data_IF_382497463596
#
_entry.id   IF_382497463596
#
_cell.length_a   1.000
_cell.length_b   1.000
_cell.length_c   1.000
_cell.angle_alpha   90.00
_cell.angle_beta   90.00
_cell.angle_gamma   90.00
#
_symmetry.space_group_name_H-M   'P 1'
#
loop_
_entity.id
_entity.type
_entity.pdbx_description
1 polymer ?
#
# COMPACT_ATOMS: atom_id res chain seq x y z
N UNK A 1 -39.87 -22.44 -38.25
CA UNK A 1 -39.67 -21.07 -37.57
C UNK A 1 -39.03 -21.91 -35.94
N UNK A 2 -37.61 -21.68 -36.18
CA UNK A 2 -36.83 -22.05 -34.95
C UNK A 2 -37.14 -21.05 -33.76
N UNK A 3 -37.83 -21.63 -32.39
CA UNK A 3 -37.85 -21.10 -31.57
C UNK A 3 -36.30 -20.61 -30.64
N UNK A 4 -36.01 -19.02 -30.64
CA UNK A 4 -34.79 -18.81 -30.25
C UNK A 4 -35.07 -19.71 -28.78
N UNK A 5 -34.34 -19.99 -28.22
CA UNK A 5 -34.17 -20.13 -26.31
C UNK A 5 -33.35 -18.65 -26.10
N UNK A 6 -34.49 -18.44 -25.22
CA UNK A 6 -33.96 -16.70 -24.69
C UNK A 6 -33.18 -17.38 -23.35
N UNK A 7 -31.41 -17.40 -23.77
CA UNK A 7 -30.43 -18.03 -22.90
C UNK A 7 -30.71 -17.26 -21.72
N UNK A 8 -31.15 -18.48 -20.47
CA UNK A 8 -30.99 -18.03 -18.92
C UNK A 8 -29.76 -17.53 -18.01
N UNK A 9 -29.12 -17.27 -19.14
CA UNK A 9 -28.04 -16.52 -18.83
C UNK A 9 -27.89 -15.40 -18.03
N UNK A 10 -27.01 -15.32 -16.99
CA UNK A 10 -26.82 -14.46 -16.34
C UNK A 10 -25.68 -13.26 -16.86
N UNK A 11 -26.14 -11.41 -16.91
CA UNK A 11 -25.39 -10.48 -17.51
C UNK A 11 -24.40 -10.22 -16.30
N UNK A 12 -23.14 -10.54 -16.58
CA UNK A 12 -21.70 -10.00 -15.76
C UNK A 12 -21.27 -8.23 -16.33
N UNK A 13 -20.60 -7.61 -15.61
CA UNK A 13 -20.16 -6.41 -15.98
C UNK A 13 -18.66 -7.05 -16.32
N UNK A 14 -17.75 -5.70 -16.67
CA UNK A 14 -16.50 -6.48 -16.78
C UNK A 14 -15.52 -7.08 -16.08
N UNK A 15 -16.15 -6.22 -14.11
CA UNK A 15 -15.76 -6.56 -13.15
C UNK A 15 -15.86 -7.87 -13.17
N UNK A 16 -16.63 -8.64 -13.49
CA UNK A 16 -17.01 -9.73 -12.79
C UNK A 16 -18.23 -10.03 -11.64
N UNK A 17 -19.06 -8.41 -12.05
CA UNK A 17 -20.43 -8.32 -10.89
C UNK A 17 -21.28 -8.66 -11.57
N UNK A 18 -22.50 -8.77 -10.58
CA UNK A 18 -24.01 -9.16 -11.04
C UNK A 18 -24.59 -8.25 -10.59
N UNK A 19 -25.49 -7.75 -10.95
CA UNK A 19 -26.60 -6.65 -10.28
C UNK A 19 -28.09 -7.51 -10.71
N UNK A 20 -29.04 -7.95 -9.84
CA UNK A 20 -29.92 -8.41 -9.78
C UNK A 20 -31.02 -7.17 -10.99
N UNK A 21 -30.74 -6.06 -10.86
CA UNK A 21 -31.77 -5.10 -11.08
C UNK A 21 -31.25 -4.45 -12.41
N UNK A 22 -30.30 -5.41 -13.02
CA UNK A 22 -29.76 -5.11 -14.46
C UNK A 22 -30.13 -6.47 -15.42
N UNK A 23 -30.72 -7.45 -14.62
CA UNK A 23 -30.88 -8.72 -14.91
C UNK A 23 -32.40 -8.22 -16.17
N UNK A 24 -32.41 -7.33 -17.16
CA UNK A 24 -33.97 -7.30 -17.18
C UNK A 24 -34.26 -8.00 -18.96
N UNK A 25 -33.78 -8.83 -19.38
CA UNK A 25 -33.52 -9.75 -20.64
C UNK A 25 -34.83 -11.10 -19.72
N UNK A 26 -34.37 -11.30 -18.69
CA UNK A 26 -35.74 -12.05 -17.91
C UNK A 26 -36.48 -11.61 -16.78
N UNK A 27 -37.33 -12.55 -16.06
CA UNK A 27 -37.92 -12.41 -15.02
C UNK A 27 -37.45 -11.94 -13.78
N UNK A 28 -37.64 -11.11 -12.34
CA UNK A 28 -36.68 -10.86 -11.51
C UNK A 28 -37.15 -12.31 -10.71
N UNK A 29 -38.12 -13.34 -10.38
CA UNK A 29 -38.57 -14.18 -9.86
C UNK A 29 -37.16 -15.19 -11.07
N UNK A 30 -37.08 -15.44 -11.44
CA UNK A 30 -36.16 -15.80 -12.65
C UNK A 30 -34.95 -15.71 -12.37
N UNK A 31 -34.47 -14.81 -12.43
CA UNK A 31 -32.81 -14.23 -12.15
C UNK A 31 -32.61 -14.68 -10.55
N UNK A 32 -33.44 -14.12 -9.85
CA UNK A 32 -33.20 -14.69 -8.40
C UNK A 32 -33.21 -15.86 -8.11
N UNK A 33 -33.69 -16.46 -8.84
CA UNK A 33 -33.82 -18.01 -8.39
C UNK A 33 -32.23 -18.68 -8.90
N UNK A 34 -31.68 -18.40 -10.04
CA UNK A 34 -30.30 -18.75 -10.35
C UNK A 34 -29.61 -17.91 -10.31
N UNK A 35 -29.69 -16.85 -9.44
CA UNK A 35 -28.69 -16.56 -8.84
C UNK A 35 -28.40 -17.37 -7.51
N UNK A 36 -29.59 -17.33 -6.59
CA UNK A 36 -29.66 -17.94 -5.33
C UNK A 36 -28.71 -19.19 -5.49
N UNK A 37 -29.02 -20.08 -6.14
CA UNK A 37 -28.68 -21.54 -7.10
C UNK A 37 -27.10 -21.45 -7.19
N UNK A 38 -26.86 -20.55 -8.30
CA UNK A 38 -25.18 -20.32 -8.23
C UNK A 38 -24.61 -19.73 -6.70
N UNK A 39 -24.93 -18.87 -6.20
CA UNK A 39 -24.38 -18.72 -4.65
C UNK A 39 -24.31 -19.98 -3.91
N UNK A 40 -25.20 -21.15 -3.76
CA UNK A 40 -25.60 -22.66 -3.51
C UNK A 40 -24.18 -23.25 -3.83
N UNK A 41 -24.28 -22.94 -5.35
CA UNK A 41 -23.06 -24.18 -5.71
C UNK A 41 -21.51 -23.25 -5.41
N UNK A 42 -21.53 -22.31 -5.26
CA UNK A 42 -20.14 -21.38 -4.55
C UNK A 42 -19.80 -20.77 -6.07
N UNK A 43 -20.27 -20.79 -7.09
CA UNK A 43 -19.98 -20.26 -8.65
C UNK A 43 -20.28 -18.74 -8.04
N UNK A 44 -20.84 -18.13 -7.18
CA UNK A 44 -21.04 -16.70 -6.68
C UNK A 44 -21.22 -16.21 -5.58
N UNK A 45 -20.40 -15.13 -5.42
CA UNK A 45 -20.35 -14.86 -3.73
C UNK A 45 -21.33 -13.73 -3.76
N UNK A 46 -22.27 -13.45 -3.22
CA UNK A 46 -23.29 -12.73 -2.57
C UNK A 46 -22.51 -11.43 -1.72
N UNK A 47 -22.63 -10.27 -2.32
CA UNK A 47 -21.96 -9.07 -1.61
C UNK A 47 -22.80 -8.20 -0.86
N UNK A 48 -23.89 -7.69 -1.77
CA UNK A 48 -25.59 -7.44 -0.97
C UNK A 48 -26.49 -8.10 -1.71
N UNK A 49 -27.75 -7.11 -1.12
CA UNK A 49 -28.52 -7.42 -1.74
C UNK A 49 -29.02 -7.25 -2.80
N UNK A 50 -28.97 -8.17 -3.89
CA UNK A 50 -29.22 -8.19 -5.30
C UNK A 50 -27.89 -7.77 -6.04
N UNK A 51 -26.82 -8.03 -4.77
CA UNK A 51 -25.48 -7.71 -6.14
C UNK A 51 -24.47 -9.01 -5.59
N UNK A 52 -23.67 -9.67 -6.35
CA UNK A 52 -23.31 -10.59 -6.62
C UNK A 52 -21.79 -10.47 -7.18
N UNK A 53 -20.60 -11.36 -6.68
CA UNK A 53 -19.31 -11.29 -7.98
C UNK A 53 -19.33 -12.00 -7.91
N UNK A 54 -18.34 -13.03 -8.99
CA UNK A 54 -17.62 -14.02 -9.47
C UNK A 54 -17.09 -14.90 -8.51
N UNK A 55 -17.58 -16.04 -8.10
CA UNK A 55 -16.09 -16.81 -7.30
C UNK A 55 -14.66 -16.60 -7.52
N UNK A 56 -14.42 -16.44 -9.55
CA UNK A 56 -13.15 -16.40 -9.42
C UNK A 56 -12.42 -15.65 -9.29
N UNK A 57 -13.55 -14.15 -9.04
CA UNK A 57 -12.80 -13.00 -8.67
C UNK A 57 -13.01 -12.76 -7.57
N UNK A 58 -13.29 -13.08 -6.49
CA UNK A 58 -13.57 -13.25 -5.05
C UNK A 58 -12.25 -14.28 -4.46
N UNK A 59 -11.37 -13.93 -3.76
CA UNK A 59 -10.68 -14.60 -2.86
C UNK A 59 -10.63 -14.90 -1.40
N UNK A 60 -11.18 -15.91 -1.37
CA UNK A 60 -11.76 -16.73 0.03
C UNK A 60 -10.68 -16.95 1.05
N UNK A 61 -11.49 -16.52 2.19
CA UNK A 61 -10.73 -16.78 3.99
C UNK A 61 -10.27 -18.09 3.80
N UNK A 62 -10.43 -19.17 3.06
CA UNK A 62 -10.16 -20.60 3.42
C UNK A 62 -8.41 -20.74 2.77
N UNK A 63 -8.83 -19.56 1.38
CA UNK A 63 -7.55 -19.77 0.37
C UNK A 63 -5.96 -18.93 1.20
N UNK A 64 -6.31 -17.78 2.27
CA UNK A 64 -5.33 -17.24 2.58
C UNK A 64 -5.51 -16.92 4.10
N UNK A 65 -5.54 -18.28 4.87
CA UNK A 65 -6.06 -18.09 6.33
C UNK A 65 -5.41 -16.96 7.26
N UNK A 66 -3.58 -16.85 6.72
CA UNK A 66 -3.14 -15.98 7.48
C UNK A 66 -1.98 -15.04 6.64
N UNK A 67 -1.46 -14.03 7.41
CA UNK A 67 -0.37 -13.84 6.86
C UNK A 67 -0.23 -12.43 5.97
N UNK A 68 0.68 -12.47 4.85
CA UNK A 68 0.64 -10.96 4.12
C UNK A 68 -0.42 -11.60 2.67
N UNK A 69 -0.39 -12.77 2.53
CA UNK A 69 -1.41 -12.83 1.71
C UNK A 69 -2.88 -12.64 1.92
N UNK A 70 -3.51 -13.43 3.09
CA UNK A 70 -4.36 -13.03 3.88
C UNK A 70 -4.80 -11.33 3.85
N UNK A 71 -3.98 -10.45 4.29
CA UNK A 71 -4.16 -9.02 4.71
C UNK A 71 -4.42 -8.41 3.28
N UNK A 72 -3.75 -9.20 1.76
CA UNK A 72 -3.52 -8.55 0.67
C UNK A 72 -5.35 -9.37 -0.01
N UNK A 73 -5.21 -10.47 0.29
CA UNK A 73 -6.87 -10.66 -0.12
C UNK A 73 -8.44 -9.86 0.20
N UNK A 74 -7.95 -9.76 2.12
CA UNK A 74 -8.76 -8.97 2.63
C UNK A 74 -9.15 -7.30 1.64
N UNK A 75 -7.45 -6.73 1.24
CA UNK A 75 -7.84 -5.81 0.13
C UNK A 75 -8.64 -5.48 -0.74
N UNK A 76 -8.19 -6.84 -1.25
CA UNK A 76 -9.02 -7.07 -3.03
C UNK A 76 -10.32 -7.38 -2.83
N UNK A 77 -11.12 -8.16 -1.88
CA UNK A 77 -12.31 -7.87 -1.41
C UNK A 77 -12.71 -7.12 -0.83
N UNK A 78 -12.21 -5.95 -0.15
CA UNK A 78 -13.11 -5.01 0.16
C UNK A 78 -12.89 -3.89 -0.85
N UNK A 79 -12.38 -4.16 -1.96
CA UNK A 79 -11.99 -2.77 -3.22
C UNK A 79 -13.33 -3.52 -4.34
N UNK A 80 -13.01 -5.12 -4.58
CA UNK A 80 -14.25 -5.40 -4.75
C UNK A 80 -16.06 -4.88 -4.34
N UNK A 81 -16.23 -4.86 -2.82
CA UNK A 81 -17.62 -4.65 -2.52
C UNK A 81 -17.77 -2.59 -2.91
N UNK A 82 -15.79 -2.14 -2.72
CA UNK A 82 -16.30 -0.74 -3.29
C UNK A 82 -16.45 -0.70 -4.33
N UNK A 83 -16.20 -1.15 -5.52
CA UNK A 83 -16.46 -1.12 -6.72
C UNK A 83 -18.21 -1.96 -6.80
N UNK A 84 -18.47 -2.72 -6.52
CA UNK A 84 -20.12 -3.23 -6.07
C UNK A 84 -21.23 -1.73 -6.02
N UNK A 85 -20.43 -1.51 -4.41
CA UNK A 85 -21.27 -0.51 -4.29
C UNK A 85 -21.53 0.89 -5.07
N UNK A 86 -20.59 1.31 -5.45
CA UNK A 86 -20.38 2.43 -6.22
C UNK A 86 -20.98 2.40 -7.74
N UNK A 87 -21.16 0.96 -8.76
CA UNK A 87 -21.83 0.23 -9.57
C UNK A 87 -23.13 0.35 -9.27
N UNK A 88 -24.06 -0.11 -7.54
CA UNK A 88 -24.90 -0.45 -7.25
C UNK A 88 -25.83 1.48 -7.07
N UNK A 89 -25.00 2.23 -6.91
CA UNK A 89 -25.28 3.61 -6.65
C UNK A 89 -24.62 4.61 -7.19
N UNK A 90 -24.30 4.90 -8.55
CA UNK A 90 -23.39 5.84 -9.49
C UNK A 90 -23.52 6.93 -9.61
N UNK A 91 -24.81 7.44 -8.78
CA UNK A 91 -25.16 9.25 -8.67
C UNK A 91 -24.27 9.57 -7.16
N UNK A 92 -23.06 8.34 -6.45
CA UNK A 92 -22.61 8.43 -5.10
C UNK A 92 -21.39 8.68 -5.50
N UNK A 93 -20.31 8.96 -4.96
CA UNK A 93 -19.03 9.51 -4.59
C UNK A 93 -17.51 8.83 -3.45
N UNK A 94 -16.86 7.52 -3.57
CA UNK A 94 -16.73 7.38 -2.81
C UNK A 94 -15.51 7.80 -2.32
N UNK A 95 -15.07 8.19 -0.79
CA UNK A 95 -14.43 9.00 0.15
C UNK A 95 -13.48 8.43 0.51
N UNK A 96 -12.20 9.00 1.25
CA UNK A 96 -11.46 8.94 2.40
C UNK A 96 -10.54 7.24 2.63
N UNK A 97 -10.73 6.86 2.85
CA UNK A 97 -10.31 5.28 3.46
C UNK A 97 -10.96 4.43 1.74
N UNK A 98 -12.23 4.67 1.56
CA UNK A 98 -12.69 3.76 0.82
C UNK A 98 -12.12 4.03 -0.98
N UNK A 99 -11.69 6.06 -1.09
CA UNK A 99 -11.02 5.85 -2.23
C UNK A 99 -9.75 5.80 -2.24
N UNK A 100 -9.41 5.83 -0.98
CA UNK A 100 -7.46 5.30 -1.14
C UNK A 100 -7.37 3.84 -1.63
N UNK A 101 -8.47 3.27 -1.26
CA UNK A 101 -8.75 1.66 -1.61
C UNK A 101 -8.74 1.50 -2.96
N UNK A 102 -9.67 2.40 -3.89
CA UNK A 102 -9.54 2.49 -5.17
C UNK A 102 -8.64 2.82 -6.40
N UNK A 103 -7.80 3.82 -5.66
CA UNK A 103 -6.91 4.35 -5.68
C UNK A 103 -5.27 3.54 -5.44
N UNK A 104 -5.87 2.17 -4.99
CA UNK A 104 -4.76 1.26 -4.88
C UNK A 104 -3.47 1.59 -3.73
N UNK A 105 -3.84 2.63 -2.67
CA UNK A 105 -3.19 3.47 -2.09
C UNK A 105 -2.41 2.46 -0.73
N UNK A 106 -1.36 2.43 -0.22
CA UNK A 106 -0.58 1.35 0.76
C UNK A 106 -1.21 1.65 2.05
N UNK A 107 -2.85 0.97 2.33
CA UNK A 107 -3.32 0.59 3.44
C UNK A 107 -2.73 -0.26 4.16
N UNK A 108 -2.66 0.27 5.73
CA UNK A 108 -2.49 -0.69 6.67
C UNK A 108 -3.08 -1.67 7.26
N UNK A 109 -4.61 -0.97 6.96
CA UNK A 109 -6.00 -2.02 7.71
C UNK A 109 -7.07 -1.57 6.84
N UNK A 110 -8.53 -1.77 6.71
CA UNK A 110 -9.48 -1.81 6.53
C UNK A 110 -10.23 -1.22 7.61
N UNK A 111 -10.84 -0.38 7.69
CA UNK A 111 -11.65 -0.17 8.96
C UNK A 111 -13.07 -0.99 8.19
N UNK A 112 -13.79 -0.92 9.62
CA UNK A 112 -14.49 -1.88 9.54
C UNK A 112 -16.12 -1.04 8.27
N UNK A 113 -15.35 0.52 8.58
CA UNK A 113 -16.84 1.45 8.11
C UNK A 113 -16.27 2.38 6.86
N UNK A 114 -16.58 2.04 5.62
CA UNK A 114 -16.06 3.05 4.80
C UNK A 114 -17.10 4.14 4.18
N UNK A 115 -16.83 5.03 3.31
CA UNK A 115 -17.72 6.12 3.43
C UNK A 115 -18.00 6.10 2.24
N UNK A 116 -19.40 6.55 1.80
CA UNK A 116 -19.91 7.26 0.26
C UNK A 116 -20.76 8.34 0.02
N UNK A 117 -20.25 9.51 -0.72
CA UNK A 117 -20.83 10.51 -0.45
C UNK A 117 -21.78 10.42 -1.57
N UNK A 118 -22.73 11.41 -0.81
CA UNK A 118 -24.03 12.01 -1.95
C UNK A 118 -24.04 13.41 -2.06
N UNK A 119 -24.15 13.72 -3.51
CA UNK A 119 -24.20 15.28 -3.68
C UNK A 119 -25.98 15.70 -3.13
N UNK A 120 -26.87 15.13 -3.08
CA UNK A 120 -28.19 14.97 -2.97
C UNK A 120 -28.37 14.77 -0.88
N UNK A 121 -28.99 16.11 -0.24
CA UNK A 121 -29.16 16.03 0.57
C UNK A 121 -30.06 15.17 1.32
N UNK A 122 -29.21 13.92 1.89
CA UNK A 122 -30.53 12.73 2.41
C UNK A 122 -29.87 12.82 4.00
N UNK A 123 -30.96 12.00 4.66
CA UNK A 123 -31.11 11.44 6.20
C UNK A 123 -29.60 10.16 5.98
N UNK A 124 -28.29 10.39 6.91
CA UNK A 124 -27.19 9.27 7.21
C UNK A 124 -27.85 8.15 7.02
N UNK A 125 -27.11 7.09 5.99
CA UNK A 125 -27.72 5.85 6.28
C UNK A 125 -26.28 5.13 6.36
N UNK A 126 -26.48 3.59 6.56
CA UNK A 126 -25.57 2.56 6.73
C UNK A 126 -25.66 1.76 6.23
N UNK A 127 -25.30 0.62 4.99
CA UNK A 127 -25.19 -0.28 4.50
C UNK A 127 -24.31 -1.07 4.52
N UNK A 128 -24.86 -2.50 5.05
CA UNK A 128 -24.13 -3.68 5.83
C UNK A 128 -24.07 -4.21 4.96
N UNK A 129 -22.65 -4.89 3.89
CA UNK A 129 -22.23 -6.33 3.44
C UNK A 129 -22.37 -7.62 3.77
N UNK A 130 -22.83 -8.39 3.03
CA UNK A 130 -22.80 -9.51 4.12
C UNK A 130 -20.96 -10.20 4.10
N UNK A 131 -20.40 -9.53 3.81
CA UNK A 131 -18.48 -10.24 4.21
C UNK A 131 -18.42 -8.66 5.88
N UNK A 132 -19.13 -8.11 6.59
CA UNK A 132 -19.00 -7.05 7.98
C UNK A 132 -18.54 -6.00 7.03
N UNK A 133 -18.22 -5.69 6.15
CA UNK A 133 -17.85 -4.14 5.86
C UNK A 133 -18.66 -3.44 5.49
N UNK A 134 -19.18 -2.06 6.19
CA UNK A 134 -19.91 -1.20 6.20
C UNK A 134 -19.59 0.48 5.31
N UNK A 135 -20.66 0.60 4.80
CA UNK A 135 -20.53 1.86 4.13
C UNK A 135 -21.47 2.97 5.00
N UNK A 136 -20.70 4.03 5.15
CA UNK A 136 -22.08 5.06 5.72
C UNK A 136 -21.89 6.27 4.64
N UNK A 137 -22.97 6.61 5.12
CA UNK A 137 -23.57 7.30 3.55
C UNK A 137 -23.53 8.96 4.48
N UNK A 138 -22.78 9.84 3.80
CA UNK A 138 -22.74 11.17 3.89
C UNK A 138 -23.42 11.74 3.05
N UNK A 139 -23.52 13.12 3.83
CA UNK A 139 -23.76 14.43 2.50
C UNK A 139 -22.81 15.18 2.51
N UNK A 140 -21.71 15.49 0.67
CA UNK A 140 -21.00 16.09 0.72
C UNK A 140 -20.90 16.56 -0.87
N UNK A 141 -21.35 18.02 -1.00
CA UNK A 141 -21.16 18.31 -2.06
C UNK A 141 -19.91 18.66 -2.58
N UNK A 142 -19.08 17.70 -3.76
CA UNK A 142 -18.11 17.61 -3.90
C UNK A 142 -17.70 18.11 -5.28
N UNK A 143 -17.07 19.94 -5.73
CA UNK A 143 -17.00 20.08 -7.07
C UNK A 143 -16.31 19.42 -8.29
N UNK A 144 -16.93 19.14 -9.40
CA UNK A 144 -16.36 17.88 -10.47
C UNK A 144 -14.95 17.90 -10.58
N UNK A 145 -14.17 18.80 -9.89
CA UNK A 145 -12.29 19.06 -10.09
C UNK A 145 -12.01 18.35 -8.62
N UNK A 146 -12.57 17.78 -8.03
CA UNK A 146 -11.91 17.28 -6.37
C UNK A 146 -12.87 15.48 -6.69
N UNK A 147 -13.28 15.25 -7.89
CA UNK A 147 -13.98 14.31 -8.21
C UNK A 147 -13.03 13.24 -9.71
N UNK A 148 -13.27 11.90 -9.64
CA UNK A 148 -12.33 11.11 -10.63
C UNK A 148 -13.24 10.20 -11.30
N UNK A 149 -13.07 9.33 -12.15
CA UNK A 149 -13.45 7.77 -12.68
C UNK A 149 -12.54 6.97 -12.49
N UNK A 150 -12.47 5.78 -11.57
CA UNK A 150 -11.59 5.10 -11.75
C UNK A 150 -12.22 3.33 -12.09
N UNK A 151 -11.89 2.31 -12.72
CA UNK A 151 -12.51 1.14 -13.18
C UNK A 151 -14.57 1.26 -13.24
N UNK A 152 -14.82 2.31 -13.39
CA UNK A 152 -16.00 2.75 -13.60
C UNK A 152 -16.78 3.37 -12.29
N UNK A 153 -16.05 3.56 -10.81
CA UNK A 153 -15.70 4.09 -9.91
C UNK A 153 -16.09 5.50 -9.78
N UNK A 154 -17.10 5.78 -9.21
CA UNK A 154 -16.93 7.38 -8.88
C UNK A 154 -16.15 7.40 -7.22
N UNK A 155 -15.04 8.44 -7.50
CA UNK A 155 -13.93 8.41 -6.09
C UNK A 155 -13.50 9.88 -6.19
N UNK A 156 -13.17 10.63 -5.02
CA UNK A 156 -11.99 11.51 -5.08
C UNK A 156 -11.12 11.98 -5.33
N UNK A 157 -10.88 12.36 -5.99
CA UNK A 157 -9.31 12.61 -6.71
C UNK A 157 -8.09 12.28 -5.76
N UNK A 158 -7.01 11.56 -6.25
CA UNK A 158 -5.72 11.61 -5.54
C UNK A 158 -5.29 12.25 -4.82
N UNK A 159 -5.23 13.42 -5.03
CA UNK A 159 -4.92 14.80 -4.16
C UNK A 159 -5.82 14.70 -3.15
N UNK A 160 -7.01 14.64 -3.24
CA UNK A 160 -8.77 15.57 -2.49
C UNK A 160 -8.79 14.24 -1.50
N UNK A 161 -8.60 12.60 -1.92
CA UNK A 161 -7.96 12.00 -0.86
C UNK A 161 -7.78 11.54 0.09
N UNK A 162 -6.46 12.09 -0.32
CA UNK A 162 -4.90 12.21 0.98
C UNK A 162 -5.28 13.57 1.44
N UNK A 163 -5.97 14.48 1.14
CA UNK A 163 -5.96 15.58 1.82
C UNK A 163 -7.18 15.62 3.07
N UNK A 164 -8.35 14.84 2.49
CA UNK A 164 -9.55 14.51 3.79
C UNK A 164 -9.06 13.54 4.63
N UNK A 165 -7.73 12.66 4.30
CA UNK A 165 -7.84 11.83 5.27
C UNK A 165 -6.71 12.22 6.35
N UNK A 166 -5.93 13.40 6.16
CA UNK A 166 -4.99 14.03 6.35
C UNK A 166 -5.98 15.35 7.17
N UNK A 167 -7.16 15.29 7.11
CA UNK A 167 -7.77 16.42 7.28
C UNK A 167 -8.55 15.84 8.82
N UNK A 168 -8.95 14.52 8.44
CA UNK A 168 -9.67 13.47 9.45
C UNK A 168 -8.95 13.54 10.78
N UNK A 169 -8.13 13.42 10.65
CA UNK A 169 -6.77 13.14 11.69
C UNK A 169 -7.53 13.81 13.26
N UNK A 170 -7.49 13.28 14.09
CA UNK A 170 -8.05 13.38 15.46
C UNK A 170 -6.93 14.53 16.04
N UNK A 171 -7.66 16.03 16.78
CA UNK A 171 -6.63 16.79 17.41
C UNK A 171 -5.90 16.30 18.68
N UNK A 172 -5.04 16.41 18.89
CA UNK A 172 -3.77 15.53 19.88
C UNK A 172 -3.07 16.74 20.81
N UNK A 173 -2.70 16.00 22.15
CA UNK A 173 -1.91 16.69 22.98
C UNK A 173 -0.66 15.47 23.21
N UNK A 174 0.51 15.66 24.13
CA UNK A 174 1.22 14.88 24.24
C UNK A 174 1.36 13.53 24.88
N UNK A 175 0.01 13.75 25.11
CA UNK A 175 -0.62 12.54 26.20
C UNK A 175 -1.37 11.28 24.94
N UNK A 176 -2.17 11.98 24.19
CA UNK A 176 -3.08 11.16 23.56
C UNK A 176 -2.39 11.12 21.92
N UNK A 177 -1.20 11.55 21.69
CA UNK A 177 0.01 11.55 20.48
C UNK A 177 0.85 9.86 20.22
N UNK A 178 0.78 9.66 22.01
CA UNK A 178 1.27 8.23 22.10
C UNK A 178 0.18 6.87 22.31
N UNK A 179 -0.97 7.02 22.10
CA UNK A 179 -2.19 6.44 21.91
C UNK A 179 -1.99 5.58 20.48
N UNK A 180 -1.55 4.09 20.80
CA UNK A 180 -1.37 3.53 19.95
C UNK A 180 -2.70 3.40 18.37
N UNK A 181 -3.86 4.13 18.63
CA UNK A 181 -4.91 4.03 17.85
C UNK A 181 -4.50 5.09 17.08
N UNK A 182 -3.94 6.75 17.93
CA UNK A 182 -3.88 7.75 17.27
C UNK A 182 -2.36 7.64 16.51
N UNK A 183 -1.60 7.22 16.99
CA UNK A 183 -0.26 7.01 16.06
C UNK A 183 -0.37 6.30 14.80
N UNK A 184 -1.54 5.08 14.81
CA UNK A 184 -1.84 4.23 13.64
C UNK A 184 -2.53 4.64 12.53
N UNK A 185 -3.28 6.36 12.82
CA UNK A 185 -4.10 6.79 11.78
C UNK A 185 -2.93 7.96 11.14
N UNK A 186 -1.94 8.43 11.67
CA UNK A 186 -1.13 9.43 12.05
C UNK A 186 -0.19 8.59 10.91
N UNK A 187 0.29 7.48 10.74
CA UNK A 187 1.11 6.84 10.05
C UNK A 187 0.23 6.51 8.67
N UNK A 188 -0.47 5.58 8.92
CA UNK A 188 -1.51 5.73 7.71
C UNK A 188 -1.62 6.58 6.82
N UNK A 189 -2.27 8.01 7.27
CA UNK A 189 -1.77 8.82 6.49
C UNK A 189 -0.97 9.74 5.75
N UNK A 190 0.15 9.38 6.48
CA UNK A 190 1.87 9.74 6.12
C UNK A 190 1.87 8.47 5.11
N UNK A 191 1.68 7.02 5.26
CA UNK A 191 1.54 6.42 4.23
C UNK A 191 0.83 6.24 2.57
N UNK A 192 -0.38 6.88 3.00
CA UNK A 192 -1.21 7.21 1.57
C UNK A 192 -0.42 8.26 1.18
N UNK A 193 -0.28 9.36 1.45
CA UNK A 193 0.09 10.71 1.05
C UNK A 193 1.51 10.46 0.31
N UNK A 194 2.87 9.60 0.91
CA UNK A 194 4.07 9.29 0.37
C UNK A 194 3.30 7.95 -0.85
N UNK A 195 2.69 7.67 -1.10
CA UNK A 195 2.34 6.69 -2.61
C UNK A 195 1.71 7.18 -3.17
N UNK A 196 1.08 8.01 -3.08
CA UNK A 196 0.13 9.30 -3.69
C UNK A 196 1.50 9.82 -4.78
N UNK A 197 2.58 10.70 -4.26
CA UNK A 197 3.79 11.27 -4.12
C UNK A 197 4.50 10.22 -5.38
N UNK A 198 5.01 8.76 -4.44
CA UNK A 198 6.06 8.44 -5.24
C UNK A 198 5.30 8.20 -7.00
N UNK A 199 3.65 7.36 -7.00
CA UNK A 199 3.27 7.46 -8.22
C UNK A 199 3.89 5.89 -8.77
N UNK A 200 3.21 5.25 -8.06
CA UNK A 200 3.33 3.64 -8.19
C UNK A 200 2.42 2.84 -7.00
N UNK A 201 1.00 2.73 -7.43
CA UNK A 201 0.45 2.52 -5.94
C UNK A 201 0.47 0.97 -6.31
N UNK A 202 0.95 -0.03 -5.61
CA UNK A 202 0.64 -1.39 -5.15
C UNK A 202 0.47 -1.28 -3.54
N UNK A 203 -0.30 -2.10 -3.20
CA UNK A 203 -0.68 -2.42 -2.01
C UNK A 203 0.48 -3.01 -0.78
N UNK A 204 1.18 -3.03 -0.69
CA UNK A 204 2.13 -3.76 0.50
C UNK A 204 3.03 -4.75 -0.10
N UNK A 205 3.99 -3.83 -0.84
CA UNK A 205 5.62 -4.65 -0.89
C UNK A 205 5.98 -5.69 -2.00
N UNK A 206 5.31 -5.53 -3.08
CA UNK A 206 5.68 -6.78 -4.36
C UNK A 206 5.59 -5.64 -5.63
N UNK A 207 4.45 -4.53 -5.75
CA UNK A 207 4.50 -3.92 -7.71
C UNK A 207 4.46 -2.77 -6.68
N UNK A 208 5.24 -2.16 -6.93
CA UNK A 208 5.24 -0.45 -7.17
C UNK A 208 6.55 0.54 -7.80
N UNK A 209 6.97 -0.42 -8.42
CA UNK A 209 7.92 -0.16 -10.11
C UNK A 209 7.38 -0.53 -11.17
N UNK A 210 6.94 0.41 -12.03
CA UNK A 210 7.34 0.18 -13.55
C UNK A 210 8.72 1.05 -13.06
N UNK A 211 10.29 0.15 -13.07
CA UNK A 211 11.02 0.88 -13.31
C UNK A 211 10.75 1.74 -14.54
N UNK A 212 11.84 3.00 -13.70
CA UNK A 212 11.88 4.06 -15.19
C UNK A 212 12.22 2.88 -16.21
N UNK A 213 12.05 3.66 -17.38
CA UNK A 213 12.21 2.53 -18.49
C UNK A 213 13.54 1.75 -18.90
N UNK A 214 14.92 2.10 -18.78
CA UNK A 214 15.45 1.88 -18.30
C UNK A 214 16.39 1.38 -16.99
N UNK A 215 16.61 -0.31 -16.32
CA UNK A 215 17.33 -0.32 -15.61
C UNK A 215 18.86 0.22 -15.78
N UNK A 216 19.22 0.77 -14.85
CA UNK A 216 20.62 1.45 -15.18
C UNK A 216 21.57 0.18 -15.28
N UNK A 217 21.13 -0.97 -15.45
CA UNK A 217 22.93 -1.63 -15.99
C UNK A 217 22.12 -3.09 -17.18
N UNK A 218 22.12 -2.46 -18.25
CA UNK A 218 21.57 -3.75 -18.96
C UNK A 218 22.41 -5.45 -19.16
N UNK A 219 23.57 -5.23 -18.47
CA UNK A 219 24.31 -6.46 -18.44
C UNK A 219 24.29 -7.17 -17.13
N UNK A 220 23.64 -6.77 -15.92
CA UNK A 220 23.52 -7.41 -14.75
C UNK A 220 22.71 -8.95 -15.17
N UNK A 221 23.13 -10.11 -14.94
CA UNK A 221 22.75 -11.17 -14.68
C UNK A 221 21.41 -10.78 -14.16
N UNK A 222 20.52 -11.92 -14.65
CA UNK A 222 19.19 -11.87 -13.52
C UNK A 222 19.23 -12.75 -12.20
N UNK A 223 19.87 -11.88 -10.78
CA UNK A 223 20.16 -12.42 -9.84
C UNK A 223 18.45 -12.38 -9.18
N UNK A 224 17.78 -13.73 -9.20
CA UNK A 224 17.04 -13.33 -8.46
C UNK A 224 15.63 -12.91 -9.02
N UNK A 225 14.99 -14.29 -9.67
CA UNK A 225 13.64 -14.34 -10.47
C UNK A 225 12.70 -14.73 -8.82
N UNK A 226 11.89 -14.14 -8.41
CA UNK A 226 11.38 -14.84 -7.06
C UNK A 226 9.72 -15.16 -7.64
N UNK A 227 9.31 -16.53 -7.22
CA UNK A 227 8.24 -16.97 -7.56
C UNK A 227 7.42 -15.85 -7.53
N UNK A 228 6.74 -15.83 -9.18
CA UNK A 228 5.91 -14.34 -9.39
C UNK A 228 4.77 -14.61 -8.75
N UNK A 229 4.73 -13.83 -7.27
CA UNK A 229 3.96 -13.65 -6.57
C UNK A 229 3.17 -11.84 -7.32
N UNK A 230 2.68 -11.66 -8.23
CA UNK A 230 2.57 -10.95 -9.36
C UNK A 230 1.06 -10.99 -9.57
N UNK A 231 -0.07 -10.09 -8.51
CA UNK A 231 -1.08 -10.06 -8.97
C UNK A 231 -1.59 -9.72 -10.00
N UNK A 232 -0.69 -8.63 -10.64
CA UNK A 232 -0.91 -8.19 -11.61
C UNK A 232 -0.84 -9.60 -13.35
N UNK A 233 -0.05 -10.38 -13.04
CA UNK A 233 -0.16 -11.33 -13.53
C UNK A 233 -0.72 -12.81 -13.51
N UNK A 234 -1.32 -12.92 -12.30
CA UNK A 234 -2.09 -14.02 -11.75
C UNK A 234 -3.25 -13.40 -11.91
N UNK A 235 -4.03 -11.87 -11.66
CA UNK A 235 -5.18 -11.51 -12.03
C UNK A 235 -5.19 -10.20 -12.65
N UNK A 236 -4.79 -10.43 -14.18
CA UNK A 236 -4.40 -9.11 -14.85
C UNK A 236 -6.30 -8.11 -14.90
N UNK A 237 -7.01 -8.49 -14.51
CA UNK A 237 -8.20 -8.01 -14.87
C UNK A 237 -8.38 -7.37 -13.37
N UNK A 238 -8.12 -7.73 -11.74
CA UNK A 238 -7.84 -6.98 -11.22
C UNK A 238 -6.54 -5.99 -10.82
N UNK A 239 -5.78 -5.69 -11.96
CA UNK A 239 -3.96 -4.79 -11.74
C UNK A 239 -4.77 -3.11 -11.79
N UNK A 240 -4.54 -2.94 -10.68
CA UNK A 240 -4.65 -0.98 -10.26
C UNK A 240 -4.56 -0.58 -11.42
N UNK A 241 -5.00 0.64 -12.12
CA UNK A 241 -5.08 1.64 -12.99
C UNK A 241 -3.48 2.51 -12.06
N UNK A 242 -2.32 2.59 -12.99
CA UNK A 242 -1.45 2.72 -12.33
C UNK A 242 -1.36 4.66 -12.44
N UNK A 243 -1.75 4.94 -11.33
CA UNK A 243 -1.77 6.49 -10.83
C UNK A 243 -0.27 7.14 -11.54
N UNK A 244 -0.19 8.30 -12.53
CA UNK A 244 1.03 9.26 -12.46
C UNK A 244 0.80 9.43 -11.07
N UNK A 245 2.84 9.68 -10.58
CA UNK A 245 3.04 10.48 -9.32
C UNK A 245 1.99 11.73 -9.41
N UNK A 246 1.57 12.37 -8.31
CA UNK A 246 0.95 13.65 -8.20
C UNK A 246 2.43 14.36 -7.60
N UNK A 247 2.36 15.62 -7.65
CA UNK A 247 3.15 16.62 -6.97
C UNK A 247 2.43 17.59 -6.10
N UNK A 248 2.93 17.86 -4.59
CA UNK A 248 2.73 18.48 -3.41
C UNK A 248 1.76 19.37 -4.07
N UNK A 249 1.99 20.28 -4.87
CA UNK A 249 1.66 21.55 -5.41
C UNK A 249 -0.05 20.98 -5.39
N UNK A 250 -0.60 20.07 -6.09
CA UNK A 250 -1.75 18.77 -6.15
C UNK A 250 -2.57 19.13 -4.52
N UNK A 251 -2.19 19.37 -3.65
CA UNK A 251 -2.64 18.90 -2.57
C UNK A 251 -3.54 20.70 -2.78
N UNK A 252 -2.46 21.73 -2.89
CA UNK A 252 -3.31 23.32 -2.17
C UNK A 252 -4.77 23.38 -2.75
N UNK A 253 -5.21 23.14 -3.88
CA UNK A 253 -6.65 23.63 -3.96
C UNK A 253 -7.42 22.86 -2.87
N UNK A 254 -7.47 22.08 -2.08
CA UNK A 254 -8.03 21.14 -1.72
C UNK A 254 -7.99 21.49 -0.10
N UNK A 255 -7.31 22.30 0.64
CA UNK A 255 -6.63 22.38 2.16
C UNK A 255 -7.32 23.39 2.15
N UNK A 256 -8.00 24.07 2.07
CA UNK A 256 -8.98 24.73 2.61
C UNK A 256 -10.14 24.34 2.29
N UNK A 257 -11.12 24.72 3.40
CA UNK A 257 -12.80 24.29 3.29
C UNK A 257 -13.54 25.45 2.67
N UNK A 258 -14.74 25.58 2.75
CA UNK A 258 -15.53 26.35 1.45
C UNK A 258 -15.18 27.70 2.58
N UNK A 259 -15.10 27.97 3.77
CA UNK A 259 -15.00 28.99 4.69
C UNK A 259 -13.84 30.03 4.30
N UNK A 260 -12.39 28.77 3.56
CA UNK A 260 -11.08 29.46 3.80
C UNK A 260 -10.22 28.67 4.86
N UNK A 261 -10.97 28.41 5.70
CA UNK A 261 -10.24 27.63 7.13
C UNK A 261 -9.06 26.50 6.61
N UNK A 262 -8.38 26.38 7.11
CA UNK A 262 -7.20 24.89 7.32
C UNK A 262 -8.30 23.73 7.71
N UNK A 263 -8.39 22.79 6.62
CA UNK A 263 -9.23 21.63 7.32
C UNK A 263 -8.17 20.53 8.35
N UNK A 264 -8.82 20.54 9.34
CA UNK A 264 -8.23 19.69 10.18
C UNK A 264 -7.11 20.28 10.86
N UNK A 265 -6.56 19.49 12.22
CA UNK A 265 -6.00 20.15 13.19
C UNK A 265 -4.94 19.88 12.82
N UNK A 266 -4.32 18.46 11.62
CA UNK A 266 -3.15 17.94 11.70
C UNK A 266 -2.74 18.26 10.33
N UNK A 267 -3.56 18.47 9.31
CA UNK A 267 -3.35 17.97 7.94
C UNK A 267 -2.23 18.78 7.60
N UNK A 268 -1.74 20.10 8.06
CA UNK A 268 -0.19 20.27 7.41
C UNK A 268 0.85 19.72 7.91
N UNK A 269 0.81 19.07 9.02
CA UNK A 269 1.50 18.11 9.67
C UNK A 269 1.96 17.09 8.62
N UNK A 270 0.83 16.39 8.21
CA UNK A 270 0.89 15.18 7.45
C UNK A 270 1.64 15.61 6.44
N UNK A 271 1.00 16.36 5.70
CA UNK A 271 0.90 16.74 4.14
C UNK A 271 2.75 17.47 4.35
N UNK A 272 3.39 18.10 4.92
CA UNK A 272 4.31 19.02 5.31
C UNK A 272 5.77 17.76 5.27
N UNK A 273 5.51 16.42 5.78
CA UNK A 273 6.16 15.37 6.03
C UNK A 273 6.00 14.62 5.00
N UNK A 274 5.15 14.25 4.19
CA UNK A 274 4.56 13.97 2.85
C UNK A 274 5.91 13.87 2.06
N UNK A 275 6.47 12.74 1.42
CA UNK A 275 7.89 12.88 0.58
C UNK A 275 7.67 11.61 0.09
N UNK A 276 7.44 11.54 -1.76
CA UNK A 276 7.62 10.19 -2.62
C UNK A 276 9.26 9.40 -2.45
N UNK A 277 9.86 9.55 -1.32
CA UNK A 277 11.39 9.00 -1.08
C UNK A 277 11.02 7.47 -0.57
N UNK A 278 9.93 7.70 0.70
CA UNK A 278 9.52 6.11 1.19
C UNK A 278 9.05 5.28 0.12
N UNK A 279 9.78 4.24 -0.28
CA UNK A 279 9.75 3.01 -1.26
C UNK A 279 9.02 2.26 -0.53
N UNK A 280 8.76 1.94 0.53
CA UNK A 280 7.53 1.30 0.79
C UNK A 280 6.58 1.82 1.89
N UNK A 281 5.86 0.76 2.26
CA UNK A 281 5.18 1.87 3.14
C UNK A 281 5.66 1.35 4.92
N UNK A 282 6.44 0.71 4.69
CA UNK A 282 7.65 0.13 6.61
C UNK A 282 8.04 1.56 6.48
N UNK A 283 9.06 1.95 5.59
CA UNK A 283 9.50 3.21 5.38
C UNK A 283 8.35 4.37 5.72
N UNK A 284 7.70 4.70 5.39
CA UNK A 284 6.70 6.04 5.59
C UNK A 284 6.29 5.50 6.90
N UNK A 285 5.97 4.35 7.28
CA UNK A 285 5.82 4.04 8.80
C UNK A 285 6.97 4.69 9.93
N UNK A 286 7.83 4.28 9.52
CA UNK A 286 9.16 4.49 10.41
C UNK A 286 9.14 6.24 10.12
N UNK A 287 8.97 6.31 9.19
CA UNK A 287 9.07 8.41 9.01
C UNK A 287 8.07 8.56 10.19
N UNK A 288 7.07 8.39 9.99
CA UNK A 288 6.39 8.85 11.21
C UNK A 288 6.51 8.56 12.65
N UNK A 289 7.47 7.53 13.05
CA UNK A 289 7.55 7.39 14.22
C UNK A 289 8.99 8.37 14.54
N UNK A 290 9.85 8.82 13.35
CA UNK A 290 10.60 10.15 13.75
C UNK A 290 10.44 11.39 13.62
N UNK A 291 9.43 11.65 12.87
CA UNK A 291 8.49 12.91 13.12
C UNK A 291 7.94 12.65 14.75
N UNK A 292 7.13 12.01 15.10
CA UNK A 292 6.85 12.00 16.42
C UNK A 292 7.79 12.00 17.42
N UNK A 293 8.86 11.53 17.31
CA UNK A 293 9.98 11.31 18.11
C UNK A 293 10.74 12.96 17.73
N UNK A 294 10.56 13.91 17.09
CA UNK A 294 10.78 15.34 16.64
C UNK A 294 12.62 15.23 16.48
N UNK A 295 12.75 13.80 15.54
CA UNK A 295 14.04 13.84 15.47
C UNK A 295 14.14 14.76 13.96
N UNK A 296 15.30 15.14 13.70
CA UNK A 296 15.67 15.29 11.92
C UNK A 296 16.77 14.25 11.16
N UNK A 297 15.84 13.71 9.95
CA UNK A 297 16.70 12.73 9.81
C UNK A 297 16.11 13.43 7.65
N UNK A 298 17.41 12.50 7.41
CA UNK A 298 17.34 12.08 5.39
C UNK A 298 17.31 10.79 5.48
N UNK A 299 15.83 10.98 3.77
CA UNK A 299 15.56 9.85 3.64
C UNK A 299 16.43 9.31 2.26
N UNK A 300 16.87 8.16 2.27
CA UNK A 300 17.48 7.71 1.01
C UNK A 300 18.86 8.04 0.67
N UNK A 301 19.29 8.26 1.81
CA UNK A 301 21.00 8.96 1.97
C UNK A 301 21.91 8.09 1.19
N UNK A 302 23.16 8.62 0.08
CA UNK A 302 24.42 7.78 -0.19
C UNK A 302 25.36 8.27 0.83
N UNK A 303 26.20 6.78 1.36
CA UNK A 303 27.27 7.06 2.14
C UNK A 303 28.38 7.08 1.53
N UNK A 304 29.34 7.36 1.68
CA UNK A 304 30.80 7.26 1.11
C UNK A 304 31.74 7.41 1.77
N UNK A 305 32.98 6.44 2.34
CA UNK A 305 34.26 6.82 2.92
C UNK A 305 34.62 7.85 2.35
N UNK A 306 35.74 7.83 3.10
CA UNK A 306 37.20 9.26 3.03
C UNK A 306 38.01 9.23 1.71
N UNK A 307 37.40 8.05 1.07
CA UNK A 307 38.25 8.24 -0.45
C UNK A 307 37.11 9.04 -1.60
N UNK A 308 35.75 8.74 -1.52
CA UNK A 308 34.79 9.22 -2.12
C UNK A 308 34.40 7.60 -2.50
N UNK A 309 34.46 6.55 -2.26
CA UNK A 309 33.84 5.33 -2.88
C UNK A 309 32.89 4.71 -1.78
N UNK A 310 31.60 4.96 -2.60
CA UNK A 310 30.54 4.16 -2.46
C UNK A 310 30.01 3.21 -1.52
N UNK A 311 29.13 3.33 -0.19
CA UNK A 311 29.54 2.44 0.30
C UNK A 311 28.10 1.43 0.63
N UNK A 312 26.85 2.45 0.82
CA UNK A 312 25.70 1.91 1.04
C UNK A 312 24.55 3.13 0.52
N UNK A 313 23.17 2.67 0.07
CA UNK A 313 22.40 3.74 0.00
C UNK A 313 21.35 3.13 1.35
N UNK A 314 20.75 4.19 2.27
CA UNK A 314 20.19 3.34 3.62
C UNK A 314 18.76 4.53 3.60
N UNK A 315 17.80 3.55 4.58
CA UNK A 315 16.58 3.99 4.35
C UNK A 315 16.36 5.91 5.20
N UNK A 316 17.22 5.59 6.50
CA UNK A 316 17.11 6.92 6.79
C UNK A 316 18.57 6.99 7.62
N UNK A 317 19.05 8.37 7.57
CA UNK A 317 20.03 8.66 8.81
C UNK A 317 19.75 9.97 9.75
N UNK A 318 20.36 9.83 10.47
CA UNK A 318 20.14 10.90 11.60
C UNK A 318 21.14 11.26 11.85
N UNK A 319 21.81 12.75 10.81
CA UNK A 319 23.24 12.71 10.90
C UNK A 319 23.62 13.43 11.58
N UNK A 320 23.49 14.30 12.64
CA UNK A 320 23.85 15.02 13.89
C UNK A 320 24.24 13.81 15.23
N UNK A 321 23.92 12.42 14.92
CA UNK A 321 23.93 11.32 15.77
C UNK A 321 24.99 10.28 15.12
N UNK A 322 25.47 10.43 13.71
CA UNK A 322 25.76 9.20 13.30
C UNK A 322 24.66 8.00 13.04
N UNK A 323 23.32 7.85 13.42
CA UNK A 323 22.69 6.87 13.34
C UNK A 323 21.68 6.47 12.36
N UNK A 324 22.04 5.66 11.20
CA UNK A 324 21.25 4.59 10.19
C UNK A 324 20.36 3.81 10.72
N UNK A 325 19.16 3.91 10.03
CA UNK A 325 18.07 3.06 10.38
C UNK A 325 17.39 2.43 8.99
N UNK A 326 17.48 0.74 9.38
CA UNK A 326 17.03 0.01 8.22
C UNK A 326 15.59 -0.34 8.61
N UNK A 327 15.06 -0.70 7.35
CA UNK A 327 13.53 -0.68 7.76
C UNK A 327 13.19 -2.15 7.36
N UNK A 328 13.73 -3.15 7.77
CA UNK A 328 13.49 -4.55 7.60
C UNK A 328 11.88 -5.14 7.18
N UNK A 329 11.25 -5.34 6.79
CA UNK A 329 10.09 -5.67 5.80
C UNK A 329 9.37 -7.09 6.35
N UNK A 330 8.57 -7.03 6.46
CA UNK A 330 8.08 -8.85 6.92
C UNK A 330 8.16 -10.51 6.08
N UNK A 331 8.55 -9.75 5.19
CA UNK A 331 9.02 -10.94 3.73
C UNK A 331 10.67 -11.09 4.44
N UNK A 332 11.28 -10.48 5.36
CA UNK A 332 12.91 -11.19 5.60
C UNK A 332 12.55 -12.09 6.37
N UNK A 333 11.52 -12.66 6.86
CA UNK A 333 10.87 -13.58 8.59
C UNK A 333 10.14 -14.36 8.51
N UNK A 334 9.01 -14.30 7.23
CA UNK A 334 8.13 -15.54 7.19
C UNK A 334 9.15 -16.42 7.47
N UNK A 335 9.01 -17.71 8.23
CA UNK A 335 9.60 -19.10 8.16
C UNK A 335 9.39 -19.59 6.72
N UNK A 336 10.80 -20.15 6.38
CA UNK A 336 10.72 -20.84 5.08
C UNK A 336 10.07 -22.18 5.00
N UNK A 337 9.29 -22.73 6.30
CA UNK A 337 8.19 -23.79 5.94
C UNK A 337 7.24 -23.65 5.16
N UNK A 338 6.85 -22.47 4.36
CA UNK A 338 5.89 -22.43 3.25
C UNK A 338 6.83 -22.86 1.97
N UNK A 339 7.96 -22.44 2.07
CA UNK A 339 8.85 -23.21 0.50
C UNK A 339 9.43 -24.56 0.73
N UNK A 340 8.41 -25.33 1.47
CA UNK A 340 9.11 -26.84 1.56
C UNK A 340 7.79 -27.72 1.66
N UNK A 341 6.42 -27.41 0.93
CA UNK A 341 5.27 -27.92 0.24
C UNK A 341 4.85 -27.92 -1.38
N UNK A 342 5.89 -27.24 -1.44
CA UNK A 342 5.22 -26.81 -3.48
C UNK A 342 6.94 -28.35 -4.00
N UNK A 343 7.46 -28.34 -3.03
CA UNK A 343 8.80 -29.18 -3.56
C UNK A 343 8.77 -30.86 -3.56
N UNK A 344 7.51 -31.22 -2.32
CA UNK A 344 7.78 -32.66 -2.67
C UNK A 344 6.63 -33.28 -3.69
N UNK A 345 6.26 -32.50 -4.61
CA UNK A 345 6.04 -33.27 -5.61
C UNK A 345 7.24 -33.79 -7.16
N UNK A 346 8.24 -32.99 -7.17
CA UNK A 346 8.80 -32.69 -8.21
C UNK A 346 10.77 -33.15 -7.38
N UNK A 347 10.91 -34.14 -6.84
CA UNK A 347 11.55 -35.00 -6.47
C UNK A 347 11.57 -36.56 -7.31
N UNK A 348 11.78 -36.31 -8.24
CA UNK A 348 12.66 -37.35 -9.56
C UNK A 348 12.19 -37.08 -10.34
N UNK A 349 13.63 -36.57 -10.76
CA UNK A 349 15.23 -36.67 -11.81
C UNK A 349 16.32 -36.00 -11.47
N UNK A 350 17.31 -36.40 -11.11
CA UNK A 350 18.82 -36.25 -11.06
C UNK A 350 19.88 -34.77 -11.12
N UNK A 351 20.46 -34.25 -10.19
CA UNK A 351 21.89 -33.82 -10.44
C UNK A 351 22.29 -32.64 -10.52
N UNK A 352 23.22 -32.28 -9.37
CA UNK A 352 24.37 -31.20 -9.86
C UNK A 352 23.77 -30.05 -8.88
N UNK A 353 24.43 -29.24 -8.00
CA UNK A 353 24.41 -28.62 -6.84
C UNK A 353 23.96 -27.19 -7.35
N UNK A 354 22.91 -27.07 -6.58
CA UNK A 354 22.35 -25.59 -6.20
C UNK A 354 23.30 -25.15 -5.30
N UNK A 355 23.81 -24.70 -4.90
CA UNK A 355 24.06 -23.22 -3.85
C UNK A 355 23.20 -22.65 -3.55
N UNK A 356 22.54 -22.81 -2.47
CA UNK A 356 21.41 -21.86 -1.94
C UNK A 356 21.31 -20.34 -2.29
N UNK A 357 20.64 -19.60 -3.07
CA UNK A 357 20.77 -18.27 -3.49
C UNK A 357 20.24 -17.69 -1.61
N UNK A 358 19.60 -18.18 -1.28
CA UNK A 358 19.12 -17.23 0.48
C UNK A 358 19.99 -17.10 1.30
N UNK A 359 21.41 -17.75 1.54
CA UNK A 359 22.28 -17.70 1.73
C UNK A 359 23.67 -16.29 1.39
N UNK A 360 23.68 -15.77 0.39
CA UNK A 360 24.44 -15.15 -0.64
C UNK A 360 23.84 -13.44 0.30
N UNK A 361 22.55 -12.99 0.06
CA UNK A 361 21.82 -12.39 0.18
C UNK A 361 22.36 -12.01 2.13
N UNK A 362 22.64 -13.03 3.36
CA UNK A 362 22.46 -12.34 4.45
C UNK A 362 24.12 -11.66 4.78
N UNK A 363 24.92 -12.56 3.85
CA UNK A 363 26.45 -12.15 3.39
C UNK A 363 26.39 -10.53 3.27
N UNK A 364 26.14 -10.65 2.03
CA UNK A 364 25.74 -9.09 1.49
C UNK A 364 25.72 -7.83 2.50
N UNK A 365 24.25 -8.50 2.88
CA UNK A 365 23.58 -7.45 4.01
C UNK A 365 24.81 -7.03 5.20
N UNK A 366 25.17 -8.43 5.44
CA UNK A 366 26.47 -8.46 6.68
C UNK A 366 27.58 -7.31 6.86
N UNK A 367 27.76 -7.67 5.65
CA UNK A 367 29.08 -6.94 5.19
C UNK A 367 29.10 -5.59 4.65
N UNK A 368 28.26 -5.19 4.29
CA UNK A 368 27.83 -3.82 4.30
C UNK A 368 27.83 -2.92 5.72
N UNK A 369 26.83 -3.46 6.89
CA UNK A 369 26.78 -3.43 7.55
C UNK A 369 27.96 -3.25 8.65
N UNK A 370 28.91 -4.21 8.45
CA UNK A 370 30.63 -4.00 8.87
C UNK A 370 31.01 -2.97 8.54
N UNK A 371 30.96 -2.43 6.92
CA UNK A 371 31.73 -1.38 6.23
C UNK A 371 31.22 -0.04 7.20
N UNK A 372 29.41 0.06 7.26
CA UNK A 372 29.00 1.60 7.49
C UNK A 372 29.22 1.78 9.21
N UNK A 373 29.54 0.06 10.10
CA UNK A 373 30.06 0.13 11.34
C UNK A 373 31.56 1.04 11.45
N UNK A 374 32.46 0.56 10.47
CA UNK A 374 33.73 0.65 10.57
C UNK A 374 34.36 2.48 10.74
N UNK A 375 33.09 2.65 9.55
CA UNK A 375 32.94 4.56 9.23
C UNK A 375 32.59 5.33 10.75
N UNK A 376 32.28 4.36 11.27
CA UNK A 376 31.71 5.35 12.91
C UNK A 376 30.03 5.07 12.85
N UNK A 377 29.21 4.90 11.69
CA UNK A 377 27.74 4.72 12.12
C UNK A 377 26.88 3.90 13.21
N UNK A 378 26.31 4.34 14.07
CA UNK A 378 24.97 3.32 14.15
C UNK A 378 24.33 2.78 13.83
N UNK A 379 23.79 1.32 13.32
CA UNK A 379 22.86 1.08 12.81
C UNK A 379 21.83 0.56 13.21
N UNK A 380 20.65 0.82 13.45
CA UNK A 380 19.25 0.10 14.16
C UNK A 380 18.94 -0.63 12.84
N UNK A 381 18.41 -1.82 12.82
CA UNK A 381 17.66 -2.75 12.09
C UNK A 381 16.23 -2.62 12.43
N UNK A 382 14.90 -1.97 12.43
CA UNK A 382 13.67 -2.05 12.74
C UNK A 382 12.70 -2.99 12.28
N UNK A 383 11.56 -3.48 12.84
CA UNK A 383 10.58 -4.81 12.38
C UNK A 383 8.97 -3.93 12.57
N UNK A 384 8.94 -4.23 11.92
CA UNK A 384 7.05 -4.08 12.08
C UNK A 384 6.38 -3.90 13.79
N UNK A 385 6.67 -5.03 13.97
CA UNK A 385 6.29 -5.56 15.73
C UNK A 385 6.98 -4.18 16.63
N UNK A 386 8.18 -4.05 16.06
CA UNK A 386 8.95 -3.21 17.69
C UNK A 386 8.53 -1.92 17.15
N UNK A 387 7.85 -1.18 15.97
CA UNK A 387 7.14 -0.21 15.72
C UNK A 387 6.01 0.46 16.83
N UNK A 388 5.18 -0.54 16.34
CA UNK A 388 3.82 -0.97 17.36
C UNK A 388 3.30 -1.05 18.88
N UNK A 389 4.72 -1.79 19.44
CA UNK A 389 4.56 -2.60 20.96
C UNK A 389 5.76 -0.95 21.62
N UNK A 390 6.46 -0.30 20.52
CA UNK A 390 7.11 0.70 21.19
C UNK A 390 8.60 0.48 21.18
N UNK A 391 8.85 -0.95 21.39
CA UNK A 391 9.87 -0.77 21.45
C UNK A 391 11.15 -0.14 20.52
N UNK A 392 10.68 0.13 19.43
CA UNK A 392 11.75 0.95 18.49
C UNK A 392 11.81 2.02 18.59
N UNK A 393 11.35 3.00 19.32
CA UNK A 393 11.08 4.44 20.08
C UNK A 393 12.57 4.33 21.11
N UNK A 394 12.20 3.37 21.93
CA UNK A 394 13.54 2.97 22.99
C UNK A 394 14.96 2.53 22.71
N UNK A 395 14.72 1.58 20.83
CA UNK A 395 16.06 1.49 20.51
C UNK A 395 16.79 2.66 19.88
N UNK A 396 15.63 3.36 19.34
CA UNK A 396 16.24 5.23 18.72
C UNK A 396 17.01 5.62 19.88
N UNK A 397 16.10 6.09 21.23
CA UNK A 397 16.99 6.53 22.27
C UNK A 397 18.10 6.04 22.88
N UNK A 398 18.23 4.78 22.97
CA UNK A 398 19.41 3.99 23.29
C UNK A 398 20.11 4.41 22.21
N UNK A 399 20.32 4.53 21.32
CA UNK A 399 21.17 4.99 20.44
C UNK A 399 21.49 6.38 20.05
N UNK A 400 20.57 7.05 20.99
CA UNK A 400 20.83 8.54 20.79
C UNK A 400 21.62 8.65 21.88
N UNK A 401 21.57 7.95 23.01
CA UNK A 401 22.65 8.31 23.80
C UNK A 401 24.21 7.81 23.52
N UNK A 402 24.53 7.50 22.69
CA UNK A 402 25.90 6.84 22.51
C UNK A 402 26.34 7.70 21.01
N UNK A 403 25.68 8.63 20.72
CA UNK A 403 25.74 9.61 19.97
C UNK A 403 27.68 9.56 19.02
N UNK A 404 27.51 9.27 17.86
CA UNK A 404 28.70 9.17 17.13
C UNK A 404 29.03 10.18 16.36
N UNK A 405 29.83 10.37 15.93
CA UNK A 405 30.67 11.19 14.96
C UNK A 405 31.71 10.80 13.65
N UNK A 406 30.92 9.82 12.52
CA UNK A 406 30.96 9.65 11.69
C UNK A 406 32.44 9.90 10.52
N UNK A 407 33.13 8.82 10.30
CA UNK A 407 34.67 9.51 9.55
C UNK A 407 33.99 9.41 7.94
N UNK A 408 32.49 8.90 7.64
CA UNK A 408 32.55 8.94 6.23
C UNK A 408 31.73 10.34 5.80
N UNK A 409 31.80 10.42 4.50
CA UNK A 409 30.48 11.66 4.15
C UNK A 409 29.65 10.86 3.46
N UNK A 410 28.23 11.66 3.44
CA UNK A 410 26.73 11.42 2.95
C UNK A 410 26.44 12.68 1.83
N UNK A 411 25.40 11.94 1.21
CA UNK A 411 24.81 12.81 0.11
C UNK A 411 22.76 12.52 0.63
N UNK A 412 22.84 13.68 0.28
CA UNK A 412 20.90 13.27 0.66
C UNK A 412 20.52 13.14 -1.01
N UNK A 413 19.72 12.48 -1.14
CA UNK A 413 18.64 11.62 -2.65
C UNK A 413 19.22 13.12 -3.39
N UNK A 414 18.23 14.22 -2.69
CA UNK A 414 18.10 15.37 -3.70
C UNK A 414 19.53 16.01 -4.60
N UNK A 415 20.76 15.95 -3.35
CA UNK A 415 21.94 16.39 -3.62
C UNK A 415 22.83 15.38 -4.79
N UNK A 416 22.45 13.98 -4.66
CA UNK A 416 23.50 12.64 -4.85
C UNK A 416 23.42 12.82 -6.04
N UNK A 417 25.00 12.74 -6.47
CA UNK A 417 25.60 12.54 -8.03
C UNK A 417 24.98 11.22 -8.81
N UNK A 418 25.09 11.20 -10.24
CA UNK A 418 24.71 10.17 -10.76
C UNK A 418 25.59 9.19 -10.28
N UNK A 419 25.15 7.83 -10.35
CA UNK A 419 25.95 6.28 -9.74
C UNK A 419 27.77 6.71 -10.46
N UNK A 420 27.63 7.33 -11.51
CA UNK A 420 29.17 7.02 -12.03
C UNK A 420 29.90 7.90 -11.58
N UNK A 421 29.46 9.13 -11.08
CA UNK A 421 30.39 10.14 -10.29
C UNK A 421 31.14 9.80 -9.24
N UNK A 422 30.96 8.41 -8.48
CA UNK A 422 31.20 7.77 -7.39
C UNK A 422 32.19 7.08 -7.62
N UNK A 423 33.39 6.52 -6.75
CA UNK A 423 34.67 5.02 -6.62
C UNK A 423 33.75 4.45 -6.64
N UNK A 424 33.61 3.00 -6.93
CA UNK A 424 33.19 1.23 -6.54
C UNK A 424 34.29 0.84 -6.18
N UNK A 425 34.07 0.03 -5.06
CA UNK A 425 35.01 -0.89 -4.59
C UNK A 425 35.26 -2.00 -5.50
N UNK A 426 34.36 -2.39 -6.45
CA UNK A 426 34.36 -3.33 -7.07
C UNK A 426 34.49 -2.91 -8.97
N UNK A 427 36.10 -2.42 -9.09
CA UNK A 427 36.56 -3.18 -10.87
C UNK A 427 36.47 -4.57 -11.07
N UNK A 428 36.25 -5.69 -11.16
CA UNK A 428 36.17 -6.68 -11.35
C UNK A 428 35.01 -7.45 -12.13
#
# INVERSE_FOLDING_TARGET
>A
MSAMRKTSELIFNSSGIVHLREQTHISRNTARGILSRAVERGELVQLFRGTYADARIWPSNSDFPRGILAIKAELIRARIQCIAISQAHPDRVLTGIAAALIHSLPLLDIPQTLTLSSSVKSGSSTLKTHHGLQFHQNYLALPPSATTTIDGVRVTTLARTVVDIAAAQPRVDDATRRKPEVFRRFVEAIALADGALRGSVGTLGSTGMQPQQALPWPEAPLRFEPPNWDIEQEFPQLAAPRHVAISSTDFLPHVHDQRGRVRGPRMLEVLMVASPWSESAFESVTKALLVELKLSFVQQPRIVDEAGVFVARVDFLLPAHGIIIECDGRMKYEPAQSRMQSTVQSETRAGAGQHHAGTANIWHDRRRDYQLTNLGYAIIHLTWDAIFDGSAAGMIRKALAASTTPRGRWFDAITALPRGAYKFSFSG
#
